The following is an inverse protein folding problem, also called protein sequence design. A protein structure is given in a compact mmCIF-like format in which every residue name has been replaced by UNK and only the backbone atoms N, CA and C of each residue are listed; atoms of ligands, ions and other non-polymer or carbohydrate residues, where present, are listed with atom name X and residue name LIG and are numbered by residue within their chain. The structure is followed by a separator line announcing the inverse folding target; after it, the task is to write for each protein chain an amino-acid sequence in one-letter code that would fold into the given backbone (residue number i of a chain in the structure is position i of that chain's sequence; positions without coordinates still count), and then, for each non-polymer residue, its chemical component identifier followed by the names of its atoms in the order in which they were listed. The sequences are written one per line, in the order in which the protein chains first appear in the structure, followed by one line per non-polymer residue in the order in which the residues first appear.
data_IF_735705400654
#
_entry.id   IF_735705400654
#
_cell.length_a   1.000
_cell.length_b   1.000
_cell.length_c   1.000
_cell.angle_alpha   90.00
_cell.angle_beta   90.00
_cell.angle_gamma   90.00
#
_symmetry.space_group_name_H-M   'P 1'
#
loop_
_entity.id
_entity.type
_entity.pdbx_description
1 polymer ?
#
# COMPACT_ATOMS: atom_id res chain seq x y z
N UNK A 1 -7.39 -7.25 -6.92
CA UNK A 1 -8.32 -8.70 -7.47
C UNK A 1 -6.99 -9.81 -7.49
N UNK A 2 -7.57 -10.84 -6.82
CA UNK A 2 -6.81 -11.94 -7.29
C UNK A 2 -6.56 -12.88 -8.43
N UNK A 3 -8.17 -13.06 -8.75
CA UNK A 3 -8.23 -13.27 -10.64
C UNK A 3 -7.77 -12.49 -11.34
N UNK A 4 -7.78 -11.62 -11.25
CA UNK A 4 -7.09 -10.50 -12.27
C UNK A 4 -5.57 -10.77 -12.00
N UNK A 5 -4.83 -11.32 -11.07
CA UNK A 5 -3.30 -11.08 -11.09
C UNK A 5 -3.11 -12.42 -11.43
N UNK A 6 -4.34 -13.54 -11.46
CA UNK A 6 -4.21 -15.10 -12.22
C UNK A 6 -3.55 -14.89 -13.47
N UNK A 7 -4.97 -14.12 -14.29
CA UNK A 7 -5.07 -13.81 -15.26
C UNK A 7 -3.55 -13.08 -16.38
N UNK A 8 -3.29 -12.11 -15.09
CA UNK A 8 -2.48 -11.39 -15.71
C UNK A 8 -0.86 -12.12 -16.21
N UNK A 9 -0.70 -12.99 -14.95
CA UNK A 9 0.77 -13.89 -14.51
C UNK A 9 0.05 -14.87 -15.92
N UNK A 10 -0.61 -15.26 -16.34
CA UNK A 10 -0.85 -16.70 -17.28
C UNK A 10 -0.54 -16.14 -18.67
N UNK A 11 -1.13 -14.57 -18.85
CA UNK A 11 -0.90 -13.88 -19.97
C UNK A 11 0.58 -13.30 -20.20
N UNK A 12 1.24 -13.08 -18.62
CA UNK A 12 3.02 -12.85 -19.00
C UNK A 12 3.68 -14.04 -19.30
N UNK A 13 3.57 -15.10 -18.78
CA UNK A 13 3.80 -16.57 -19.31
C UNK A 13 3.71 -17.00 -21.06
N UNK A 14 2.66 -16.65 -20.97
CA UNK A 14 2.54 -16.87 -22.78
C UNK A 14 2.94 -15.63 -23.65
N UNK A 15 3.17 -14.91 -23.41
CA UNK A 15 4.01 -13.83 -24.14
C UNK A 15 5.44 -13.87 -23.99
N UNK A 16 6.34 -14.61 -22.83
CA UNK A 16 7.19 -14.41 -22.81
C UNK A 16 7.84 -16.38 -23.56
N UNK A 17 7.01 -16.89 -23.53
CA UNK A 17 6.93 -18.61 -24.16
C UNK A 17 7.18 -18.28 -25.98
N UNK A 18 6.07 -17.30 -26.26
CA UNK A 18 5.49 -17.04 -27.87
C UNK A 18 6.60 -15.60 -28.23
N UNK A 19 7.18 -14.91 -27.58
CA UNK A 19 8.36 -14.85 -27.96
C UNK A 19 9.55 -15.21 -28.06
N UNK A 20 10.15 -15.80 -27.17
CA UNK A 20 11.38 -16.80 -27.82
C UNK A 20 11.09 -17.52 -28.55
N UNK A 21 10.02 -18.38 -28.64
CA UNK A 21 9.61 -19.15 -29.78
C UNK A 21 10.05 -18.50 -31.45
N UNK A 22 9.49 -17.29 -31.36
CA UNK A 22 9.68 -16.53 -32.66
C UNK A 22 10.91 -16.16 -32.69
N UNK A 23 11.88 -16.53 -31.96
CA UNK A 23 13.24 -15.62 -32.26
C UNK A 23 13.83 -17.56 -32.39
N UNK A 24 13.63 -19.10 -31.94
CA UNK A 24 13.97 -20.07 -31.68
C UNK A 24 14.64 -20.38 -31.00
N UNK A 25 14.11 -19.64 -29.60
CA UNK A 25 14.77 -19.78 -28.52
C UNK A 25 13.61 -20.05 -27.43
N UNK A 26 14.11 -21.15 -26.55
CA UNK A 26 12.95 -21.17 -25.21
C UNK A 26 12.82 -20.55 -24.17
N UNK A 27 11.76 -20.14 -23.21
CA UNK A 27 11.85 -19.58 -21.97
C UNK A 27 11.11 -20.27 -21.33
N UNK A 28 11.26 -20.31 -19.71
CA UNK A 28 10.80 -20.98 -18.57
C UNK A 28 10.37 -19.45 -18.27
N UNK A 29 8.82 -19.41 -17.76
CA UNK A 29 8.38 -18.21 -16.75
C UNK A 29 8.11 -18.94 -15.11
N UNK A 30 9.07 -18.31 -14.31
CA UNK A 30 9.08 -18.64 -12.61
C UNK A 30 8.85 -17.69 -12.20
N UNK A 31 7.70 -17.57 -11.60
CA UNK A 31 7.97 -16.57 -10.07
C UNK A 31 8.67 -17.67 -8.95
N UNK A 32 9.56 -16.56 -8.40
CA UNK A 32 10.40 -16.84 -7.52
C UNK A 32 9.84 -16.18 -6.28
N UNK A 33 10.29 -16.83 -4.87
CA UNK A 33 9.10 -16.21 -3.52
C UNK A 33 7.86 -16.90 -3.74
N UNK A 34 7.85 -16.09 -2.37
CA UNK A 34 6.15 -15.88 -1.76
C UNK A 34 5.63 -15.12 -2.49
N UNK A 35 4.72 -14.86 -3.16
CA UNK A 35 3.99 -13.72 -3.87
C UNK A 35 3.45 -13.31 -2.80
N UNK A 36 3.18 -11.79 -2.45
CA UNK A 36 2.25 -11.51 -1.57
C UNK A 36 0.77 -11.18 -2.03
N UNK A 37 -0.46 -11.70 -0.86
CA UNK A 37 -1.75 -11.38 -1.62
C UNK A 37 -1.89 -9.56 -1.72
N UNK A 38 -3.51 -9.65 -2.01
CA UNK A 38 -4.12 -8.02 -2.57
C UNK A 38 -3.71 -7.71 -0.82
N UNK A 39 -3.32 -6.59 -0.95
CA UNK A 39 -3.30 -5.83 0.65
C UNK A 39 -4.55 -5.00 0.55
N UNK A 40 -5.79 -5.10 1.22
CA UNK A 40 -7.23 -5.22 1.35
C UNK A 40 -7.40 -4.39 2.85
N UNK A 41 -7.96 -2.90 2.99
CA UNK A 41 -8.15 -2.87 4.43
C UNK A 41 -9.58 -3.39 4.48
N UNK A 42 -9.96 -3.49 5.55
CA UNK A 42 -11.07 -4.32 6.22
C UNK A 42 -12.11 -2.92 6.10
N UNK A 43 -13.13 -2.76 5.68
CA UNK A 43 -14.13 -1.70 5.23
C UNK A 43 -14.34 -1.42 6.56
N UNK A 44 -15.20 -2.33 6.91
CA UNK A 44 -15.47 -1.74 8.24
C UNK A 44 -14.52 -1.13 9.68
N UNK A 45 -13.23 -1.67 9.91
CA UNK A 45 -12.75 -0.91 10.64
C UNK A 45 -11.69 0.05 9.80
N UNK A 46 -11.72 0.36 8.66
CA UNK A 46 -11.18 1.57 8.06
C UNK A 46 -12.78 2.76 8.45
N UNK A 47 -13.35 2.56 8.14
CA UNK A 47 -14.56 3.28 8.50
C UNK A 47 -15.11 3.76 10.00
N UNK A 48 -14.30 2.98 11.08
CA UNK A 48 -14.12 3.62 11.88
C UNK A 48 -13.09 4.20 12.27
N UNK A 49 -11.59 3.85 11.73
CA UNK A 49 -10.18 4.40 12.22
C UNK A 49 -10.58 5.69 11.48
N UNK A 50 -10.98 6.45 10.47
CA UNK A 50 -11.11 7.99 9.46
C UNK A 50 -11.17 8.84 10.81
N UNK A 51 -12.20 8.80 11.72
CA UNK A 51 -12.52 9.80 12.18
C UNK A 51 -11.33 10.22 13.39
N UNK A 52 -10.77 9.22 13.78
CA UNK A 52 -9.55 9.41 14.60
C UNK A 52 -8.19 9.50 13.69
N UNK A 53 -7.98 9.50 12.23
CA UNK A 53 -7.02 9.74 11.61
C UNK A 53 -7.38 11.03 10.93
N UNK A 54 -8.45 11.43 10.84
CA UNK A 54 -8.92 12.95 10.65
C UNK A 54 -8.12 14.15 11.53
N UNK A 55 -8.71 13.56 13.17
CA UNK A 55 -8.42 14.28 13.89
C UNK A 55 -7.22 14.39 14.25
N UNK A 56 -5.94 13.33 14.16
CA UNK A 56 -4.60 13.47 14.03
C UNK A 56 -4.22 14.24 12.57
N UNK A 57 -3.97 13.64 11.97
CA UNK A 57 -3.74 14.70 10.60
C UNK A 57 -4.10 16.27 10.51
N UNK A 58 -5.27 16.41 11.14
CA UNK A 58 -5.43 17.95 11.06
C UNK A 58 -6.82 18.28 9.85
N UNK A 59 -7.39 19.51 9.54
CA UNK A 59 -8.57 19.97 9.24
C UNK A 59 -7.87 19.47 7.46
N UNK A 60 -8.49 18.91 6.52
CA UNK A 60 -8.33 18.42 4.94
C UNK A 60 -6.97 17.73 4.54
N UNK A 61 -6.44 17.67 5.80
CA UNK A 61 -4.75 16.81 4.84
C UNK A 61 -5.32 15.00 5.28
N UNK A 62 -6.33 14.61 5.68
CA UNK A 62 -6.55 12.88 5.57
C UNK A 62 -7.39 12.95 4.12
N UNK A 63 -6.82 12.05 3.16
CA UNK A 63 -7.41 11.88 2.03
C UNK A 63 -7.31 10.79 1.46
N UNK A 64 -8.21 10.17 0.79
CA UNK A 64 -8.59 8.81 -0.27
C UNK A 64 -7.37 8.90 -0.60
N UNK A 65 -6.75 7.93 -1.25
CA UNK A 65 -6.15 7.97 -2.13
C UNK A 65 -6.57 6.51 -3.36
N UNK A 66 -6.70 6.39 -4.85
CA UNK A 66 -6.80 5.87 -5.07
C UNK A 66 -6.02 4.28 -5.54
N UNK A 67 -6.28 3.35 -5.66
CA UNK A 67 -5.81 2.05 -5.75
C UNK A 67 -4.05 1.96 -6.06
N UNK A 68 -3.36 1.48 -5.47
CA UNK A 68 -1.90 1.46 -5.43
C UNK A 68 -1.60 -0.03 -5.79
N UNK A 69 -0.88 0.06 -6.76
CA UNK A 69 0.06 -1.36 -7.32
C UNK A 69 1.43 -1.95 -6.96
N UNK A 70 2.09 -1.44 -5.51
CA UNK A 70 2.90 -2.03 -5.09
C UNK A 70 2.51 -3.68 -4.37
N UNK A 71 3.37 -4.33 -4.51
CA UNK A 71 3.47 -5.52 -3.46
C UNK A 71 3.69 -5.19 -1.97
N UNK A 72 2.98 -5.34 -1.05
CA UNK A 72 3.02 -5.33 0.28
C UNK A 72 2.76 -6.37 1.29
N UNK A 73 3.72 -6.79 2.18
CA UNK A 73 3.66 -8.23 2.53
C UNK A 73 2.51 -8.29 4.11
N UNK A 74 2.12 -6.70 4.51
CA UNK A 74 1.47 -6.47 4.98
C UNK A 74 0.24 -7.70 4.87
N UNK A 75 0.13 -7.62 3.43
CA UNK A 75 -1.01 -8.49 3.24
C UNK A 75 -1.71 -9.27 3.51
N UNK A 76 -0.49 -10.60 4.41
CA UNK A 76 -0.75 -11.63 5.25
C UNK A 76 -1.38 -11.38 6.56
N UNK A 77 -1.18 -10.04 6.90
CA UNK A 77 -1.84 -9.84 8.22
C UNK A 77 -3.37 -9.50 8.00
N UNK A 78 -3.68 -8.87 6.90
CA UNK A 78 -5.04 -8.42 6.72
C UNK A 78 -5.57 -9.38 6.11
N UNK A 79 -4.85 -10.66 5.47
CA UNK A 79 -5.95 -12.14 5.45
C UNK A 79 -6.86 -12.83 6.79
N UNK A 80 -5.66 -12.19 7.72
CA UNK A 80 -5.80 -13.14 8.97
C UNK A 80 -6.68 -12.83 10.23
N UNK A 81 -6.59 -11.32 10.11
CA UNK A 81 -8.02 -10.42 11.15
C UNK A 81 -7.74 -9.28 9.72
N UNK A 82 -8.71 -8.47 10.40
CA UNK A 82 -9.55 -7.03 9.97
C UNK A 82 -8.12 -6.15 10.12
N UNK A 83 -8.03 -5.68 9.02
CA UNK A 83 -6.68 -4.59 9.00
C UNK A 83 -6.76 -3.67 8.32
N UNK A 84 -5.87 -2.56 8.89
CA UNK A 84 -6.00 -1.21 8.06
C UNK A 84 -4.80 -0.72 7.55
N UNK A 85 -4.07 -0.26 6.55
CA UNK A 85 -3.08 -0.30 6.01
C UNK A 85 -3.22 1.51 5.24
N UNK A 86 -2.51 2.54 6.06
CA UNK A 86 -2.42 3.79 5.03
C UNK A 86 -1.04 4.51 5.32
N UNK A 87 -1.58 5.20 4.39
CA UNK A 87 0.12 6.17 3.98
C UNK A 87 0.51 7.67 5.05
N UNK A 88 1.41 7.61 5.43
CA UNK A 88 1.41 8.77 6.10
C UNK A 88 2.77 9.87 4.67
N UNK A 89 2.20 10.76 4.44
CA UNK A 89 2.99 11.65 3.66
C UNK A 89 4.02 12.34 4.18
N UNK A 90 4.96 12.37 3.73
CA UNK A 90 6.39 12.47 4.30
C UNK A 90 7.04 13.61 3.34
N UNK A 91 6.24 14.24 2.28
CA UNK A 91 7.10 15.18 1.29
C UNK A 91 7.31 16.91 1.86
N UNK A 92 7.97 17.34 1.92
CA UNK A 92 8.26 19.11 2.54
C UNK A 92 7.01 19.98 1.54
N UNK A 93 6.47 20.15 2.47
CA UNK A 93 5.22 21.55 2.16
C UNK A 93 6.22 22.15 0.92
N UNK A 94 5.07 22.70 -0.49
CA UNK A 94 5.39 23.09 -1.46
C UNK A 94 6.25 22.78 -2.32
N UNK A 95 6.72 21.65 -2.13
CA UNK A 95 7.44 20.98 -3.01
C UNK A 95 6.51 20.37 -4.23
N UNK A 96 6.72 20.67 -5.44
CA UNK A 96 5.61 20.17 -6.59
C UNK A 96 6.08 18.57 -6.99
N UNK A 97 4.09 17.83 -6.83
CA UNK A 97 4.35 16.39 -7.17
C UNK A 97 5.08 15.99 -8.20
N UNK A 98 5.72 16.35 -9.06
CA UNK A 98 6.73 16.23 -10.02
C UNK A 98 8.10 15.90 -9.47
N UNK A 99 8.58 16.61 -8.43
CA UNK A 99 9.65 16.63 -7.87
C UNK A 99 9.74 15.88 -7.06
N UNK A 100 9.10 14.89 -5.95
CA UNK A 100 8.57 14.35 -4.95
C UNK A 100 9.16 12.59 -5.41
N UNK A 101 10.68 12.39 -5.22
CA UNK A 101 11.14 11.07 -5.50
C UNK A 101 10.41 10.40 -4.83
N UNK A 102 9.80 9.16 -5.29
CA UNK A 102 9.19 8.05 -4.51
C UNK A 102 10.11 7.02 -3.60
N UNK A 103 9.62 6.78 -2.72
CA UNK A 103 10.25 5.97 -1.34
C UNK A 103 10.57 4.53 -2.38
N UNK A 104 11.97 4.16 -2.23
CA UNK A 104 12.53 3.32 -3.39
C UNK A 104 13.35 3.72 -3.86
N UNK A 105 13.73 5.27 -4.09
CA UNK A 105 14.64 6.07 -5.06
C UNK A 105 16.11 6.59 -4.27
N UNK A 106 17.18 6.26 -4.60
CA UNK A 106 18.45 6.98 -3.73
C UNK A 106 18.11 8.80 -3.48
N UNK A 107 16.99 8.91 -4.14
CA UNK A 107 16.54 10.56 -4.34
C UNK A 107 15.16 11.36 -3.23
N UNK A 108 15.07 9.93 -2.67
CA UNK A 108 13.90 9.61 -1.67
C UNK A 108 14.19 10.73 -0.19
N UNK A 109 13.64 11.93 -0.19
CA UNK A 109 13.63 12.65 1.02
C UNK A 109 12.38 12.71 1.73
N UNK A 110 12.30 12.58 3.56
CA UNK A 110 11.14 12.60 4.39
C UNK A 110 11.50 14.00 5.26
N UNK A 111 10.50 14.62 4.91
CA UNK A 111 10.13 15.96 5.96
C UNK A 111 9.70 15.35 6.97
N UNK A 112 11.13 15.58 8.47
CA UNK A 112 10.86 14.71 9.77
C UNK A 112 9.95 15.24 9.89
N UNK A 113 9.33 16.22 10.08
CA UNK A 113 7.91 17.33 10.71
C UNK A 113 6.79 15.79 10.91
N UNK A 114 7.00 14.93 9.96
CA UNK A 114 5.75 14.40 9.63
C UNK A 114 5.80 12.95 10.87
N UNK A 115 6.96 12.70 10.61
CA UNK A 115 7.70 11.39 11.60
C UNK A 115 6.08 11.82 12.95
N UNK A 116 5.95 12.15 13.73
CA UNK A 116 5.10 12.64 14.47
C UNK A 116 3.93 12.61 14.69
N UNK A 117 3.78 12.67 13.83
CA UNK A 117 2.07 12.44 12.80
C UNK A 117 1.71 10.97 12.79
N UNK A 118 2.66 9.83 12.21
CA UNK A 118 2.83 8.69 12.18
C UNK A 118 2.58 8.00 13.16
N UNK A 119 3.13 8.39 14.40
CA UNK A 119 3.91 8.15 15.94
C UNK A 119 2.46 8.38 16.72
N UNK A 120 2.00 9.68 16.21
CA UNK A 120 0.12 9.62 16.78
C UNK A 120 -0.47 8.75 16.44
N UNK A 121 -0.58 9.11 14.51
CA UNK A 121 -1.91 8.27 14.17
C UNK A 121 -2.04 6.97 14.83
N UNK A 122 -0.63 6.16 14.78
CA UNK A 122 -0.86 4.46 15.15
C UNK A 122 -1.34 4.24 17.17
N UNK A 123 -0.77 5.29 17.42
CA UNK A 123 -0.92 5.42 19.27
C UNK A 123 -2.46 5.59 19.26
N UNK A 124 -2.85 6.81 18.40
CA UNK A 124 -4.41 6.93 18.58
C UNK A 124 -5.12 5.84 18.24
N UNK A 125 -5.32 5.32 17.51
CA UNK A 125 -5.70 4.27 16.81
C UNK A 125 -5.68 2.91 17.75
N UNK A 126 -4.91 2.91 18.44
CA UNK A 126 -4.81 1.64 19.35
C UNK A 126 -5.47 1.80 20.15
N UNK A 127 -5.40 3.29 21.14
CA UNK A 127 -5.96 3.54 22.30
C UNK A 127 -7.46 3.28 22.01
N UNK A 128 -7.87 3.99 21.11
CA UNK A 128 -9.57 4.44 20.62
C UNK A 128 -10.37 3.30 20.31
N UNK A 129 -9.43 1.97 19.67
CA UNK A 129 -9.65 0.41 19.18
C UNK A 129 -10.04 -0.05 20.43
N UNK A 130 -8.75 -0.01 21.72
CA UNK A 130 -8.83 -0.59 22.75
C UNK A 130 -9.81 0.15 23.99
N UNK A 131 -10.28 1.55 23.98
CA UNK A 131 -11.02 1.54 24.78
C UNK A 131 -12.42 1.72 24.08
N UNK A 132 -13.08 1.42 23.26
CA UNK A 132 -13.70 1.43 22.06
C UNK A 132 -14.50 2.78 21.43
N UNK A 133 -13.57 3.68 21.74
CA UNK A 133 -13.50 5.29 21.00
C UNK A 133 -14.06 4.90 19.28
N UNK A 134 -13.22 3.81 19.05
CA UNK A 134 -13.84 3.66 17.31
C UNK A 134 -15.20 3.34 16.94
N UNK A 135 -15.95 4.52 16.99
CA UNK A 135 -17.72 4.11 16.25
C UNK A 135 -17.83 4.33 15.21
#
# INVERSE_FOLDING_TARGET
DPAQRTDVLARVERTVTHVAAASGATAKFELTGRPNPVTANDTVLTQRAVPTLARVAGEGKLREIGLQTPSEDFSYFAREVPSLFFFVGVAKPGVPAGEIADNHSPLFYIDESALPVGVRALTQLTVDYLTGRMQ
#
